data_IF_547724584855
#
_entry.id   IF_547724584855
#
_cell.length_a   1.000
_cell.length_b   1.000
_cell.length_c   1.000
_cell.angle_alpha   90.00
_cell.angle_beta   90.00
_cell.angle_gamma   90.00
#
_symmetry.space_group_name_H-M   'P 1'
#
loop_
_entity.id
_entity.type
_entity.pdbx_description
1 polymer ?
#
# COMPACT_ATOMS: atom_id res chain seq x y z
N UNK A 1 -11.52 12.15 16.34
CA UNK A 1 -10.14 11.49 15.87
C UNK A 1 -9.02 12.61 15.39
N UNK A 2 -8.01 12.84 15.64
CA UNK A 2 -7.37 13.68 15.48
C UNK A 2 -6.96 13.36 13.93
N UNK A 3 -7.07 14.63 13.07
CA UNK A 3 -6.62 14.02 11.75
C UNK A 3 -5.51 13.85 11.74
N UNK A 4 -4.88 12.49 11.62
CA UNK A 4 -3.11 12.04 11.03
C UNK A 4 -3.13 12.88 10.27
N UNK A 5 -1.35 13.70 10.01
CA UNK A 5 -1.29 14.27 9.16
C UNK A 5 -1.71 13.58 7.64
N UNK A 6 -2.17 14.44 6.79
CA UNK A 6 -2.29 13.80 5.52
C UNK A 6 -0.85 12.69 4.68
N UNK A 7 0.00 13.32 4.89
CA UNK A 7 1.06 12.57 4.59
C UNK A 7 1.68 11.46 5.65
N UNK A 8 0.97 11.03 6.59
CA UNK A 8 1.46 9.72 7.56
C UNK A 8 -0.07 8.81 6.79
N UNK A 9 -1.10 9.31 6.75
CA UNK A 9 -2.13 8.37 5.89
C UNK A 9 -1.68 8.15 4.98
N UNK A 10 -1.01 8.26 3.78
CA UNK A 10 -0.53 8.55 2.56
C UNK A 10 0.40 7.35 2.54
N UNK A 11 1.61 7.69 3.77
CA UNK A 11 2.12 6.54 4.32
C UNK A 11 1.98 5.04 4.57
N UNK A 12 0.69 4.74 4.92
CA UNK A 12 0.53 3.50 5.38
C UNK A 12 -0.16 2.95 3.86
N UNK A 13 -0.33 3.93 2.78
CA UNK A 13 -0.92 3.04 1.30
C UNK A 13 -0.62 1.60 1.32
N UNK A 14 0.79 1.72 1.26
CA UNK A 14 1.66 0.41 0.63
C UNK A 14 1.68 -0.51 1.82
N UNK A 15 0.89 -0.45 3.40
CA UNK A 15 1.04 -1.42 4.33
C UNK A 15 -0.27 -1.95 3.90
N UNK A 16 -1.31 -0.87 3.51
CA UNK A 16 -2.73 -1.73 3.40
C UNK A 16 -3.03 -2.56 2.27
N UNK A 17 -1.90 -2.03 1.20
CA UNK A 17 -2.30 -3.22 0.22
C UNK A 17 -1.36 -4.82 0.54
N UNK A 18 0.05 -4.87 1.44
CA UNK A 18 0.37 -5.50 2.23
C UNK A 18 -0.86 -6.64 3.08
N UNK A 19 -1.29 -6.01 3.52
CA UNK A 19 -2.75 -6.58 5.00
C UNK A 19 -3.38 -7.11 3.76
N UNK A 20 -3.90 -6.10 2.44
CA UNK A 20 -5.31 -6.77 2.06
C UNK A 20 -4.78 -8.14 1.41
N UNK A 21 -3.64 -8.36 0.69
CA UNK A 21 -3.15 -9.55 0.61
C UNK A 21 -2.95 -10.80 1.13
N UNK A 22 -2.03 -10.18 2.34
CA UNK A 22 -1.85 -11.04 3.63
C UNK A 22 -2.81 -11.64 4.50
N UNK A 23 -3.92 -10.73 4.45
CA UNK A 23 -4.97 -10.57 5.49
C UNK A 23 -4.65 -10.69 6.85
N UNK A 24 -3.32 -10.49 7.16
CA UNK A 24 -2.92 -9.69 8.32
C UNK A 24 -2.48 -8.15 8.69
N UNK A 25 -2.21 -7.63 9.95
CA UNK A 25 -2.03 -6.70 9.98
C UNK A 25 -0.45 -6.77 10.67
N UNK A 26 -0.49 -7.70 11.20
CA UNK A 26 1.31 -8.46 11.92
C UNK A 26 2.03 -9.50 10.90
N UNK A 27 3.14 -8.59 9.93
CA UNK A 27 3.69 -9.53 9.17
C UNK A 27 5.12 -9.60 9.38
N UNK A 28 5.31 -11.25 9.24
CA UNK A 28 6.69 -11.90 9.18
C UNK A 28 7.70 -10.91 8.75
N UNK A 29 9.00 -11.08 8.88
CA UNK A 29 10.52 -10.53 8.41
C UNK A 29 10.13 -10.89 6.51
N UNK A 30 9.91 -12.34 6.34
CA UNK A 30 10.20 -12.41 4.93
C UNK A 30 9.43 -11.49 3.80
N UNK A 31 7.59 -11.47 4.71
CA UNK A 31 7.39 -10.14 4.30
C UNK A 31 7.18 -8.81 4.12
N UNK A 32 8.03 -8.69 5.12
CA UNK A 32 8.80 -6.86 4.91
C UNK A 32 10.18 -7.08 4.38
N UNK A 33 10.51 -8.36 3.86
CA UNK A 33 11.82 -8.44 2.90
C UNK A 33 11.13 -8.09 1.13
N UNK A 34 10.15 -9.05 0.92
CA UNK A 34 9.33 -9.38 -0.15
C UNK A 34 8.92 -7.80 -0.83
N UNK A 35 8.07 -7.61 0.84
CA UNK A 35 7.46 -5.89 0.07
C UNK A 35 8.78 -4.59 0.08
N UNK A 36 10.15 -4.52 1.14
CA UNK A 36 11.09 -3.78 0.44
C UNK A 36 11.40 -3.54 -0.97
N UNK A 37 11.48 -4.95 -1.19
CA UNK A 37 11.76 -5.08 -3.16
C UNK A 37 11.07 -4.30 -4.07
N UNK A 38 9.66 -5.12 -3.54
CA UNK A 38 8.34 -4.62 -4.62
C UNK A 38 8.27 -3.01 -4.19
N UNK A 39 8.06 -2.11 -3.35
CA UNK A 39 8.32 -0.76 -2.87
C UNK A 39 9.39 -0.44 -3.72
N UNK A 40 10.79 -0.91 -3.95
CA UNK A 40 12.09 0.00 -4.22
C UNK A 40 11.52 -0.07 -5.79
N UNK A 41 11.21 -1.18 -6.08
CA UNK A 41 11.36 -1.37 -7.83
C UNK A 41 9.54 -0.49 -8.45
N UNK A 42 8.42 -0.10 -7.40
CA UNK A 42 7.50 0.82 -7.60
C UNK A 42 8.13 2.37 -7.75
N UNK A 43 8.88 2.57 -7.08
CA UNK A 43 9.60 3.65 -6.55
C UNK A 43 9.75 4.20 -7.81
N UNK A 44 10.89 3.52 -8.49
CA UNK A 44 11.80 3.69 -9.80
C UNK A 44 10.88 3.76 -10.63
N UNK A 45 9.83 3.34 -10.69
CA UNK A 45 8.66 3.38 -12.22
C UNK A 45 7.81 4.50 -11.72
N UNK A 46 7.18 5.03 -10.70
CA UNK A 46 6.03 6.18 -10.43
C UNK A 46 6.81 7.51 -10.39
N UNK A 47 5.74 8.47 -10.94
CA UNK A 47 6.35 9.85 -11.08
C UNK A 47 6.77 10.63 -9.96
N UNK A 48 7.62 11.69 -10.14
CA UNK A 48 7.75 12.50 -9.17
C UNK A 48 7.58 12.55 -8.10
N UNK A 49 6.11 13.34 -8.07
CA UNK A 49 5.40 13.79 -6.72
C UNK A 49 4.51 12.64 -5.70
N UNK A 50 4.22 11.46 -6.83
CA UNK A 50 3.63 10.37 -5.88
C UNK A 50 5.04 9.04 -5.25
N UNK A 51 6.15 9.94 -5.97
CA UNK A 51 7.42 9.05 -5.69
C UNK A 51 7.73 9.34 -3.89
N UNK A 52 8.00 10.63 -3.82
CA UNK A 52 8.34 11.37 -2.90
C UNK A 52 7.63 10.91 -1.59
N UNK A 53 6.41 10.54 -2.14
CA UNK A 53 5.55 9.78 -0.74
C UNK A 53 6.27 8.58 -0.70
N UNK A 54 5.76 7.54 -1.63
CA UNK A 54 6.90 6.22 -1.40
C UNK A 54 8.05 6.26 -1.22
N UNK A 55 9.05 7.14 -0.84
CA UNK A 55 10.58 7.53 -0.88
C UNK A 55 10.32 7.65 0.62
N UNK A 56 9.73 8.26 1.29
CA UNK A 56 9.26 8.59 2.81
C UNK A 56 8.73 7.18 3.93
N UNK A 57 8.25 6.26 2.85
CA UNK A 57 7.63 4.75 3.33
C UNK A 57 9.16 3.57 3.44
N UNK A 58 10.41 4.11 2.55
CA UNK A 58 11.29 3.21 2.28
C UNK A 58 12.57 3.70 3.20
N UNK A 59 12.23 5.20 3.52
CA UNK A 59 13.32 5.84 4.63
C UNK A 59 12.30 5.97 6.11
N UNK A 60 11.22 5.36 6.34
CA UNK A 60 11.17 5.23 7.69
C UNK A 60 11.18 4.05 7.98
N UNK A 61 11.63 2.88 7.20
CA UNK A 61 11.70 1.41 7.35
C UNK A 61 10.87 0.69 8.41
N UNK A 62 11.48 -0.15 9.40
CA UNK A 62 10.74 -0.86 10.27
C UNK A 62 10.16 -0.15 10.99
N UNK A 63 10.29 0.81 11.75
CA UNK A 63 9.32 1.92 12.69
C UNK A 63 7.62 2.15 12.02
N UNK A 64 7.69 2.57 10.67
CA UNK A 64 6.32 2.12 10.02
C UNK A 64 5.81 1.75 10.56
N UNK A 65 5.90 -0.14 10.24
CA UNK A 65 5.64 -1.47 10.18
C UNK A 65 4.93 -1.26 11.87
N UNK A 66 5.55 -0.58 13.01
CA UNK A 66 4.99 -0.82 14.16
C UNK A 66 3.85 0.00 14.15
N UNK A 67 4.04 1.49 13.60
CA UNK A 67 3.33 2.59 13.39
C UNK A 67 1.72 1.91 12.91
N UNK A 68 1.98 0.93 11.84
CA UNK A 68 0.44 0.22 11.56
C UNK A 68 0.06 -0.65 12.33
N UNK A 69 1.27 -1.47 13.02
CA UNK A 69 0.63 -2.73 13.94
C UNK A 69 0.15 -1.73 14.96
N UNK A 70 0.24 -0.58 15.45
CA UNK A 70 -0.75 -0.11 16.11
C UNK A 70 -2.15 0.97 15.31
N UNK A 71 -1.94 0.64 14.48
CA UNK A 71 -3.18 0.97 13.86
C UNK A 71 -4.39 0.14 14.13
N UNK A 72 -5.77 0.76 14.32
CA UNK A 72 -7.20 -0.18 15.54
C UNK A 72 -8.10 0.28 13.69
N UNK A 73 -7.43 0.32 12.84
CA UNK A 73 -8.50 0.88 11.59
C UNK A 73 -8.65 -0.48 11.02
N UNK A 74 -9.99 -0.90 10.86
CA UNK A 74 -10.11 -2.11 9.90
C UNK A 74 -9.46 -1.87 8.13
N UNK A 75 -9.11 -2.70 7.64
CA UNK A 75 -8.56 -2.81 6.23
C UNK A 75 -9.65 -1.67 5.10
N UNK A 76 -10.89 -1.64 5.26
CA UNK A 76 -11.73 -1.06 3.88
C UNK A 76 -11.61 0.49 4.46
N UNK A 77 -11.71 0.96 6.33
CA UNK A 77 -11.81 2.10 6.51
C UNK A 77 -10.56 2.77 6.40
N UNK A 78 -9.09 1.94 6.59
CA UNK A 78 -7.76 2.39 6.08
C UNK A 78 -7.88 2.62 4.91
N UNK A 79 -8.30 2.17 4.02
CA UNK A 79 -8.13 2.31 2.29
C UNK A 79 -9.10 3.45 1.88
N UNK A 80 -10.56 3.47 2.33
CA UNK A 80 -11.09 4.82 2.68
C UNK A 80 -10.87 6.19 2.90
N UNK A 81 -9.77 5.74 4.08
CA UNK A 81 -9.19 7.32 4.78
C UNK A 81 -8.08 7.78 3.80
N UNK A 82 -7.26 6.95 2.70
CA UNK A 82 -6.20 7.32 1.64
C UNK A 82 -7.12 7.26 0.88
N UNK A 83 -8.24 7.07 0.34
CA UNK A 83 -9.19 7.71 -1.15
C UNK A 83 -9.85 9.16 -0.69
N UNK A 84 -10.40 9.41 0.71
CA UNK A 84 -10.54 10.68 1.22
C UNK A 84 -9.38 11.30 1.15
N UNK A 85 -8.10 11.21 1.32
CA UNK A 85 -6.88 11.92 1.22
C UNK A 85 -7.01 12.55 -0.25
N UNK A 86 -6.87 11.50 -0.80
CA UNK A 86 -6.44 12.03 -2.40
C UNK A 86 -7.30 12.20 -2.82
N UNK A 87 -8.62 12.37 -2.75
CA UNK A 87 -9.82 12.84 -3.28
C UNK A 87 -9.58 14.73 -2.72
N UNK A 88 -9.65 14.83 -1.58
CA UNK A 88 -8.86 16.46 -1.08
C UNK A 88 -7.88 16.91 -1.87
N UNK A 89 -6.53 16.47 -2.32
CA UNK A 89 -6.00 16.70 -3.03
C UNK A 89 -5.64 17.05 -4.55
N UNK A 90 -4.60 17.02 -5.39
CA UNK A 90 -4.34 17.36 -6.49
C UNK A 90 -4.85 15.70 -7.46
N UNK A 91 -5.44 16.12 -8.22
CA UNK A 91 -6.00 14.63 -9.57
C UNK A 91 -5.16 14.10 -10.04
N UNK A 92 -3.58 14.19 -10.56
CA UNK A 92 -2.73 13.53 -11.24
C UNK A 92 -1.78 12.99 -10.11
N UNK A 93 -1.70 14.11 -8.95
CA UNK A 93 -0.85 12.94 -7.65
C UNK A 93 -1.97 12.14 -7.87
N UNK A 94 -3.47 12.02 -7.28
CA UNK A 94 -4.10 11.23 -6.98
C UNK A 94 -3.87 9.63 -7.69
N UNK A 95 -3.63 10.05 -8.68
CA UNK A 95 -3.82 9.07 -9.89
C UNK A 95 -2.86 7.99 -10.16
N UNK A 96 -2.10 8.86 -10.12
CA UNK A 96 -0.40 8.22 -10.10
C UNK A 96 0.00 7.13 -8.47
N UNK A 97 -0.52 7.74 -7.63
CA UNK A 97 -0.27 7.29 -6.15
C UNK A 97 -1.38 6.18 -5.76
N UNK A 98 -2.29 6.34 -6.46
CA UNK A 98 -3.32 4.93 -6.87
C UNK A 98 -2.91 3.72 -7.75
N UNK A 99 -2.30 4.32 -8.81
CA UNK A 99 -1.63 3.59 -9.61
C UNK A 99 -0.21 2.72 -8.76
N UNK A 100 0.35 2.84 -8.51
CA UNK A 100 1.38 2.81 -7.41
C UNK A 100 1.07 2.20 -6.48
N UNK A 101 0.31 1.87 -5.13
CA UNK A 101 -0.70 1.66 -4.66
C UNK A 101 -0.82 -0.12 -5.39
N UNK A 102 -1.85 -0.33 -6.25
CA UNK A 102 -2.02 -1.47 -7.45
C UNK A 102 -1.36 -2.33 -7.44
N UNK A 103 0.26 -1.06 -8.22
CA UNK A 103 1.40 -2.28 -8.42
C UNK A 103 2.30 -2.75 -7.52
N UNK A 104 1.92 -2.10 -6.39
CA UNK A 104 2.61 -2.44 -5.12
C UNK A 104 1.77 -3.83 -4.69
N UNK A 105 0.31 -3.98 -4.69
CA UNK A 105 -0.48 -4.93 -4.46
C UNK A 105 -0.12 -6.07 -5.45
N UNK A 106 -0.60 -5.84 -6.95
CA UNK A 106 0.14 -6.90 -7.41
C UNK A 106 0.97 -7.36 -7.60
N UNK A 107 2.45 -6.56 -7.29
CA UNK A 107 3.98 -7.76 -6.75
C UNK A 107 3.40 -8.30 -5.79
N UNK A 108 3.37 -8.43 -4.39
CA UNK A 108 3.06 -8.64 -3.15
C UNK A 108 2.05 -10.18 -3.61
N UNK A 109 1.22 -10.43 -4.38
CA UNK A 109 0.01 -10.97 -4.91
C UNK A 109 0.80 -11.97 -5.66
N UNK A 110 1.68 -11.34 -6.71
CA UNK A 110 2.46 -12.40 -7.26
C UNK A 110 3.42 -13.01 -7.02
N UNK A 111 4.32 -12.45 -5.79
CA UNK A 111 5.18 -13.00 -4.81
C UNK A 111 4.80 -14.17 -3.91
N UNK A 112 3.49 -13.76 -3.70
CA UNK A 112 2.88 -15.24 -2.72
C UNK A 112 2.12 -16.31 -3.53
N UNK A 113 2.06 -15.90 -5.01
CA UNK A 113 1.62 -17.36 -5.74
C UNK A 113 2.42 -18.16 -6.32
N UNK A 114 1.75 -19.13 -6.99
CA UNK A 114 2.84 -20.26 -8.07
C UNK A 114 4.23 -19.85 -8.41
N UNK A 115 5.24 -20.05 -7.78
CA UNK A 115 7.02 -19.96 -7.87
C UNK A 115 6.87 -18.52 -8.14
N UNK A 116 6.05 -17.66 -7.16
CA UNK A 116 6.27 -15.77 -6.97
C UNK A 116 5.99 -15.34 -8.50
N UNK A 117 5.39 -16.01 -9.79
CA UNK A 117 5.24 -15.67 -10.89
C UNK A 117 3.32 -14.91 -11.44
N UNK A 118 2.72 -15.92 -10.44
CA UNK A 118 1.47 -15.49 -10.74
C UNK A 118 0.89 -14.77 -9.71
N UNK A 119 -0.74 -14.27 -10.53
CA UNK A 119 -1.75 -13.93 -8.82
C UNK A 119 -2.92 -15.28 -8.74
N UNK A 120 -3.10 -15.14 -7.46
CA UNK A 120 -4.26 -16.33 -7.14
C UNK A 120 -5.25 -15.28 -7.81
N UNK A 121 -6.57 -16.64 -8.12
CA UNK A 121 -7.52 -15.94 -8.29
C UNK A 121 -8.31 -15.19 -6.95
N UNK A 122 -8.01 -15.71 -5.96
CA UNK A 122 -8.02 -14.64 -4.88
C UNK A 122 -7.46 -13.56 -4.35
N UNK A 123 -6.40 -13.43 -4.76
CA UNK A 123 -5.68 -12.11 -4.57
C UNK A 123 -5.82 -11.42 -5.44
N UNK A 124 -6.48 -11.72 -6.74
CA UNK A 124 -7.47 -11.10 -7.74
C UNK A 124 -8.46 -10.34 -7.21
N UNK A 125 -9.39 -10.92 -6.89
CA UNK A 125 -10.10 -10.59 -6.25
C UNK A 125 -10.06 -9.54 -5.04
N UNK A 126 -9.54 -9.53 -4.29
CA UNK A 126 -8.91 -8.79 -3.19
C UNK A 126 -8.44 -7.56 -4.02
N UNK A 127 -7.63 -7.55 -5.26
CA UNK A 127 -7.11 -5.92 -5.75
C UNK A 127 -8.30 -5.47 -6.17
N UNK A 128 -8.98 -6.15 -6.72
CA UNK A 128 -10.25 -5.10 -7.33
C UNK A 128 -11.07 -4.86 -6.88
N UNK A 129 -11.62 -5.61 -5.11
CA UNK A 129 -12.05 -5.13 -4.40
C UNK A 129 -11.30 -3.53 -3.94
N UNK A 130 -9.55 -3.66 -3.70
CA UNK A 130 -8.98 -2.45 -2.97
C UNK A 130 -9.26 -1.45 -4.03
N UNK A 131 -8.99 -1.53 -5.52
CA UNK A 131 -9.21 -0.96 -6.68
C UNK A 131 -10.71 -0.26 -6.22
N UNK A 132 -11.84 -0.74 -6.31
CA UNK A 132 -12.96 -0.12 -5.96
C UNK A 132 -13.15 0.74 -4.84
N UNK A 133 -12.39 0.35 -3.82
CA UNK A 133 -12.77 1.15 -2.41
C UNK A 133 -11.13 2.34 -2.77
N UNK A 134 -10.73 2.75 -3.86
CA UNK A 134 -9.67 3.76 -3.73
C UNK A 134 -10.27 4.88 -5.12
N UNK A 135 -11.79 4.13 -5.70
CA UNK A 135 -12.51 4.98 -6.61
C UNK A 135 -13.12 6.13 -5.79
#
# INVERSE_FOLDING_TARGET
>A
MPIRDPLHVLQFGPMWMLSAITGTESFAAIDREVFAEILDNVIHRTPAEAREVLQTVADAGPDLFLDFELDDRPLVSGIRHIAEVLSAGDSDFAADYKLALLRIGIGIAKARGPYGRQVSAENEQQLLLVAELLC
#
